data_IF_312305696267
#
_entry.id   IF_312305696267
#
_cell.length_a   1.000
_cell.length_b   1.000
_cell.length_c   1.000
_cell.angle_alpha   90.00
_cell.angle_beta   90.00
_cell.angle_gamma   90.00
#
_symmetry.space_group_name_H-M   'P 1'
#
loop_
_entity.id
_entity.type
_entity.pdbx_description
1 polymer ?
#
# COMPACT_ATOMS: atom_id res chain seq x y z
N UNK A 1 -38.18 6.98 -36.28
CA UNK A 1 -37.36 6.45 -35.13
C UNK A 1 -36.54 7.57 -34.77
N UNK A 2 -36.94 8.84 -33.68
CA UNK A 2 -36.20 9.97 -33.55
C UNK A 2 -36.35 10.17 -31.36
N UNK A 3 -35.89 9.15 -30.92
CA UNK A 3 -35.66 8.90 -29.65
C UNK A 3 -34.01 8.88 -29.18
N UNK A 4 -33.61 8.68 -30.53
CA UNK A 4 -31.66 8.57 -29.88
C UNK A 4 -31.09 9.84 -28.90
N UNK A 5 -31.33 10.93 -29.58
CA UNK A 5 -30.85 11.97 -28.85
C UNK A 5 -31.44 12.49 -27.13
N UNK A 6 -32.54 11.71 -26.93
CA UNK A 6 -33.24 11.96 -25.90
C UNK A 6 -33.24 10.91 -24.86
N UNK A 7 -33.08 9.99 -25.15
CA UNK A 7 -32.45 8.47 -24.54
C UNK A 7 -31.20 8.88 -24.03
N UNK A 8 -30.35 9.45 -24.48
CA UNK A 8 -28.45 9.56 -24.37
C UNK A 8 -29.09 10.86 -23.37
N UNK A 9 -29.75 11.41 -23.27
CA UNK A 9 -29.53 12.67 -22.29
C UNK A 9 -30.56 12.34 -20.89
N UNK A 10 -31.27 11.22 -21.38
CA UNK A 10 -31.47 10.65 -19.38
C UNK A 10 -30.69 9.24 -19.22
N UNK A 11 -29.75 8.99 -20.53
CA UNK A 11 -28.74 7.71 -19.58
C UNK A 11 -27.91 8.65 -18.88
N UNK A 12 -27.74 10.04 -19.30
CA UNK A 12 -26.48 11.02 -18.62
C UNK A 12 -27.08 11.51 -17.27
N UNK A 13 -27.97 12.42 -17.52
CA UNK A 13 -29.05 12.79 -16.54
C UNK A 13 -28.77 11.61 -15.19
N UNK A 14 -29.41 10.54 -15.30
CA UNK A 14 -29.24 9.15 -14.81
C UNK A 14 -27.93 8.93 -14.18
N UNK A 15 -26.46 8.98 -14.82
CA UNK A 15 -25.19 8.76 -14.63
C UNK A 15 -24.80 9.82 -13.42
N UNK A 16 -25.03 10.94 -13.72
CA UNK A 16 -25.04 11.87 -13.09
C UNK A 16 -25.33 12.62 -11.60
N UNK A 17 -26.38 12.13 -11.69
CA UNK A 17 -27.33 11.39 -10.42
C UNK A 17 -26.67 10.03 -9.53
N UNK A 18 -26.29 9.61 -10.29
CA UNK A 18 -26.25 8.46 -9.79
C UNK A 18 -24.36 8.81 -8.87
N UNK A 19 -23.58 9.20 -9.88
CA UNK A 19 -22.20 9.62 -9.67
C UNK A 19 -22.48 10.81 -8.52
N UNK A 20 -23.53 11.79 -8.09
CA UNK A 20 -23.84 12.55 -7.20
C UNK A 20 -23.93 12.04 -5.85
N UNK A 21 -24.60 10.98 -5.93
CA UNK A 21 -25.77 10.07 -4.64
C UNK A 21 -23.66 9.59 -4.14
N UNK A 22 -23.48 8.78 -4.99
CA UNK A 22 -22.30 7.80 -4.34
C UNK A 22 -21.07 8.90 -4.00
N UNK A 23 -21.28 10.21 -4.41
CA UNK A 23 -20.15 11.10 -4.02
C UNK A 23 -20.32 11.70 -2.16
N UNK A 24 -21.80 11.97 -2.04
CA UNK A 24 -22.39 12.16 -0.91
C UNK A 24 -22.32 10.78 -0.03
N UNK A 25 -22.87 9.58 -0.50
CA UNK A 25 -22.60 9.04 0.67
C UNK A 25 -21.42 8.55 0.66
N UNK A 26 -20.17 8.57 -0.17
CA UNK A 26 -19.05 8.33 0.32
C UNK A 26 -18.29 9.34 1.24
N UNK A 27 -18.78 10.74 1.24
CA UNK A 27 -18.49 11.62 2.11
C UNK A 27 -18.97 11.46 3.08
N UNK A 28 -20.26 11.16 3.40
CA UNK A 28 -20.75 10.82 4.76
C UNK A 28 -20.20 9.45 5.31
N UNK A 29 -20.06 8.60 5.08
CA UNK A 29 -18.94 7.53 5.15
C UNK A 29 -17.47 7.50 5.44
N UNK A 30 -16.53 8.75 4.55
CA UNK A 30 -15.71 9.16 5.46
C UNK A 30 -15.10 10.34 6.52
N UNK A 31 -16.23 10.96 6.67
CA UNK A 31 -16.78 11.83 7.69
C UNK A 31 -16.67 10.83 8.73
N UNK A 32 -18.11 10.38 8.78
CA UNK A 32 -18.03 8.74 9.78
C UNK A 32 -17.04 8.29 10.04
N UNK A 33 -16.31 7.67 9.23
CA UNK A 33 -15.07 7.26 9.67
C UNK A 33 -13.81 7.65 10.29
N UNK A 34 -13.72 9.17 9.74
CA UNK A 34 -12.53 9.64 10.29
C UNK A 34 -13.29 10.46 12.17
N UNK A 35 -14.55 10.78 12.05
CA UNK A 35 -14.91 10.71 13.55
C UNK A 35 -15.33 9.82 14.48
N UNK A 36 -14.80 8.23 13.99
CA UNK A 36 -15.44 7.40 14.54
C UNK A 36 -16.68 6.89 15.06
N UNK A 37 -17.85 7.56 14.18
CA UNK A 37 -19.03 7.55 14.72
C UNK A 37 -19.79 6.26 13.87
N UNK A 38 -18.71 5.88 13.38
CA UNK A 38 -18.97 4.54 13.26
C UNK A 38 -18.83 2.91 13.71
N UNK A 39 -19.64 2.50 14.43
CA UNK A 39 -19.49 1.29 15.36
C UNK A 39 -19.02 0.47 14.95
N UNK A 40 -19.20 -0.16 13.48
CA UNK A 40 -19.01 -1.14 12.64
C UNK A 40 -17.23 -1.20 12.23
N UNK A 41 -17.05 -0.15 12.13
CA UNK A 41 -15.80 0.40 11.56
C UNK A 41 -14.53 1.18 12.81
N UNK A 42 -14.62 1.16 13.95
CA UNK A 42 -13.76 1.42 14.68
C UNK A 42 -12.32 1.40 14.43
N UNK A 43 -11.89 2.16 14.60
CA UNK A 43 -10.22 1.95 14.30
C UNK A 43 -9.32 2.63 15.54
N UNK A 44 -7.84 1.75 15.88
CA UNK A 44 -7.18 2.67 16.76
C UNK A 44 -5.77 2.69 16.27
N UNK A 45 -5.22 4.32 16.38
CA UNK A 45 -4.48 4.89 15.74
C UNK A 45 -3.32 4.63 16.99
N UNK A 46 -2.12 3.74 16.34
CA UNK A 46 -1.00 3.24 17.18
C UNK A 46 0.66 4.09 16.63
N UNK A 47 1.46 3.70 17.05
CA UNK A 47 3.13 4.66 16.60
C UNK A 47 3.73 2.85 16.55
N UNK A 48 4.18 2.53 15.47
CA UNK A 48 5.24 1.89 14.76
C UNK A 48 6.73 1.81 16.27
N UNK A 49 7.12 0.57 16.76
CA UNK A 49 8.35 0.80 17.46
C UNK A 49 9.64 0.67 16.44
N UNK A 50 10.41 0.73 17.28
CA UNK A 50 11.73 1.34 16.04
C UNK A 50 12.07 0.24 15.32
N UNK A 51 11.94 -1.02 16.01
CA UNK A 51 12.29 -2.71 15.45
C UNK A 51 11.25 -2.77 14.20
N UNK A 52 10.31 -2.11 14.57
CA UNK A 52 8.90 -2.78 13.58
C UNK A 52 8.88 -1.32 12.29
N UNK A 53 9.58 -0.09 12.51
CA UNK A 53 10.00 0.51 11.89
C UNK A 53 11.56 0.72 10.23
N UNK A 54 12.03 -0.48 11.69
CA UNK A 54 13.33 -1.13 10.72
C UNK A 54 13.57 -1.86 9.89
N UNK A 55 12.37 -2.94 10.44
CA UNK A 55 12.21 -4.70 9.31
C UNK A 55 10.48 -4.44 9.13
N UNK A 56 10.09 -3.25 9.17
CA UNK A 56 8.81 -2.86 7.89
C UNK A 56 7.75 -3.57 8.55
N UNK A 57 8.05 -4.91 9.55
CA UNK A 57 7.05 -5.75 9.72
C UNK A 57 6.07 -5.50 11.47
N UNK A 58 4.94 -5.95 11.28
CA UNK A 58 4.21 -5.83 12.09
C UNK A 58 4.56 -7.07 13.15
N UNK A 59 5.29 -6.83 14.39
CA UNK A 59 5.42 -7.86 15.65
C UNK A 59 4.13 -7.80 16.18
N UNK A 60 3.22 -6.98 16.15
CA UNK A 60 1.91 -7.49 17.13
C UNK A 60 0.44 -7.70 16.25
N UNK A 61 0.02 -8.62 17.01
CA UNK A 61 -1.19 -8.82 16.85
C UNK A 61 -1.94 -8.10 16.41
N UNK A 62 -3.42 -8.19 16.24
CA UNK A 62 -4.29 -6.71 16.05
C UNK A 62 -4.69 -6.59 17.25
N UNK A 63 -5.16 -5.35 18.03
CA UNK A 63 -5.96 -5.77 19.02
C UNK A 63 -7.06 -6.29 19.25
N UNK A 64 -7.03 -7.03 19.94
CA UNK A 64 -8.75 -7.89 20.26
C UNK A 64 -9.31 -7.08 21.26
N UNK A 65 -10.28 -6.04 20.54
CA UNK A 65 -11.45 -5.45 20.82
C UNK A 65 -11.88 -6.10 21.79
N UNK A 66 -12.65 -5.13 22.94
CA UNK A 66 -13.39 -6.07 24.02
C UNK A 66 -14.27 -6.73 23.61
N UNK A 67 -15.19 -6.35 22.34
CA UNK A 67 -16.44 -6.92 21.98
C UNK A 67 -16.01 -8.58 21.26
N UNK A 68 -16.43 -9.46 21.64
CA UNK A 68 -16.15 -10.93 21.53
C UNK A 68 -16.34 -11.22 20.08
N UNK A 69 -15.02 -11.09 19.63
CA UNK A 69 -15.24 -11.45 17.53
C UNK A 69 -15.02 -10.61 16.82
N UNK A 70 -14.57 -9.07 17.60
CA UNK A 70 -14.12 -7.95 16.21
C UNK A 70 -12.59 -7.77 16.32
N UNK A 71 -12.37 -7.44 15.18
CA UNK A 71 -10.72 -7.40 15.22
C UNK A 71 -10.98 -5.59 14.78
N UNK A 72 -9.98 -4.66 15.69
CA UNK A 72 -10.33 -3.61 15.65
C UNK A 72 -9.04 -2.77 14.38
N UNK A 73 -9.56 -2.66 13.23
CA UNK A 73 -8.48 -1.52 11.95
C UNK A 73 -7.49 -0.75 12.79
N UNK A 74 -6.02 -1.61 12.63
CA UNK A 74 -4.78 -1.06 13.41
C UNK A 74 -4.71 0.24 12.15
N UNK A 75 -4.38 1.64 12.18
CA UNK A 75 -3.69 2.87 11.69
C UNK A 75 -2.53 3.02 12.71
N UNK A 76 -1.65 3.14 11.77
CA UNK A 76 -0.10 3.65 12.20
C UNK A 76 0.12 5.35 11.97
N UNK A 77 0.72 5.97 12.57
CA UNK A 77 1.09 7.65 12.68
C UNK A 77 2.03 7.23 11.83
N UNK A 78 2.06 8.41 10.60
CA UNK A 78 3.16 8.26 9.29
C UNK A 78 3.88 9.34 9.45
N UNK A 79 4.76 9.54 10.44
CA UNK A 79 5.29 10.68 10.89
C UNK A 79 6.34 10.98 9.61
N UNK A 80 6.85 9.54 8.59
CA UNK A 80 8.87 9.96 7.73
C UNK A 80 7.66 10.04 6.17
N UNK A 81 6.42 10.05 6.09
CA UNK A 81 6.62 9.95 4.98
C UNK A 81 6.24 8.17 4.03
N UNK A 82 6.37 7.80 5.32
CA UNK A 82 6.74 6.12 4.90
C UNK A 82 6.02 5.42 3.36
N UNK A 83 4.51 6.33 3.50
CA UNK A 83 4.03 5.98 2.43
C UNK A 83 4.29 5.94 0.86
N UNK A 84 5.93 6.65 0.42
CA UNK A 84 6.16 6.96 -0.47
C UNK A 84 7.13 5.57 -0.92
N UNK A 85 7.48 5.09 0.45
CA UNK A 85 8.93 3.94 0.85
C UNK A 85 7.51 2.36 0.25
N UNK A 86 6.43 2.38 0.15
CA UNK A 86 5.40 1.17 -0.05
C UNK A 86 5.71 0.23 -1.01
N UNK A 87 6.52 0.30 -1.89
CA UNK A 87 6.72 -0.57 -3.43
C UNK A 87 7.04 -1.81 -2.91
N UNK A 88 7.11 -2.21 -1.40
CA UNK A 88 7.06 -3.58 -1.66
C UNK A 88 6.26 -4.47 -0.48
N UNK A 89 4.73 -3.10 0.09
CA UNK A 89 3.72 -4.16 0.60
C UNK A 89 2.68 -5.23 -0.20
N UNK A 90 2.94 -6.01 0.93
CA UNK A 90 2.49 -7.72 0.77
C UNK A 90 3.72 -8.51 -0.13
N UNK A 91 4.86 -8.19 -0.59
CA UNK A 91 5.69 -9.12 -1.07
C UNK A 91 7.28 -9.06 -0.55
N UNK A 92 7.21 -8.83 0.62
CA UNK A 92 8.32 -8.70 1.70
C UNK A 92 9.14 -10.05 1.47
N UNK A 93 8.49 -10.81 2.02
CA UNK A 93 8.32 -11.94 1.87
C UNK A 93 9.02 -13.20 1.06
N UNK A 94 8.77 -12.52 -0.17
CA UNK A 94 9.36 -12.70 -1.50
C UNK A 94 10.44 -12.39 -1.44
N UNK A 95 10.48 -11.39 -1.33
CA UNK A 95 11.73 -10.47 -1.79
C UNK A 95 13.06 -11.38 -0.38
N UNK A 96 12.64 -11.36 0.61
CA UNK A 96 13.62 -12.00 1.60
C UNK A 96 13.76 -13.31 1.39
N UNK A 97 13.15 -14.29 0.79
CA UNK A 97 13.53 -15.53 0.11
C UNK A 97 14.40 -15.82 -0.74
N UNK A 98 14.48 -14.34 -1.98
CA UNK A 98 14.96 -14.34 -3.18
C UNK A 98 16.75 -13.41 -2.81
N UNK A 99 16.25 -12.69 -1.57
CA UNK A 99 17.79 -12.51 -1.07
C UNK A 99 18.44 -13.62 -0.42
N UNK A 100 17.82 -14.30 0.24
CA UNK A 100 18.52 -15.80 0.82
C UNK A 100 18.99 -16.49 -0.35
N UNK A 101 18.34 -16.96 -1.19
CA UNK A 101 18.15 -17.71 -2.51
C UNK A 101 19.95 -17.42 -3.02
N UNK A 102 19.67 -15.95 -3.16
CA UNK A 102 20.36 -15.11 -4.18
C UNK A 102 22.07 -15.17 -3.32
N UNK A 103 21.97 -14.97 -1.98
CA UNK A 103 23.08 -14.87 -1.08
C UNK A 103 23.85 -16.76 -0.83
N UNK A 104 23.54 -17.79 -0.87
CA UNK A 104 23.21 -19.06 -1.00
C UNK A 104 24.06 -19.12 -2.56
N UNK A 105 23.60 -18.77 -3.44
CA UNK A 105 23.79 -19.52 -4.58
C UNK A 105 25.04 -18.90 -4.91
N UNK A 106 25.47 -17.25 -4.32
CA UNK A 106 27.15 -16.75 -4.59
C UNK A 106 28.00 -17.13 -3.53
N UNK A 107 27.71 -18.00 -2.80
CA UNK A 107 28.27 -18.72 -1.49
C UNK A 107 28.80 -19.50 -1.72
N UNK A 108 28.16 -20.60 -2.41
CA UNK A 108 28.39 -21.66 -3.34
C UNK A 108 29.43 -21.26 -4.57
N UNK A 109 29.08 -20.37 -5.20
CA UNK A 109 30.49 -19.91 -6.37
C UNK A 109 31.61 -19.16 -5.41
N UNK A 110 31.35 -18.28 -4.67
CA UNK A 110 32.56 -17.61 -4.08
C UNK A 110 33.51 -18.42 -3.06
N UNK A 111 32.60 -19.49 -2.22
CA UNK A 111 33.60 -20.34 -1.34
C UNK A 111 34.07 -19.74 -0.38
N UNK A 112 33.31 -17.84 0.07
CA UNK A 112 34.08 -17.16 0.85
C UNK A 112 32.46 -16.00 0.98
N UNK A 113 32.14 -16.69 2.66
CA UNK A 113 30.78 -15.63 3.11
C UNK A 113 30.95 -13.91 3.07
N UNK A 114 32.31 -13.52 3.53
CA UNK A 114 32.59 -12.19 3.04
C UNK A 114 32.12 -11.68 1.76
N UNK A 115 32.56 -12.34 0.67
CA UNK A 115 32.79 -12.10 -0.65
C UNK A 115 31.46 -12.20 -0.83
N UNK A 116 30.64 -12.90 -0.48
CA UNK A 116 29.15 -13.62 -0.87
C UNK A 116 28.40 -12.62 -0.68
N UNK A 117 28.60 -12.05 0.70
CA UNK A 117 27.92 -10.81 1.54
C UNK A 117 28.20 -9.79 0.36
N UNK A 118 28.82 -9.15 0.03
CA UNK A 118 29.29 -7.91 -0.05
C UNK A 118 28.18 -8.04 -1.84
N UNK A 119 28.72 -9.11 -2.74
CA UNK A 119 27.90 -9.51 -4.00
C UNK A 119 26.47 -9.30 -4.09
N UNK A 120 25.95 -9.75 -3.09
CA UNK A 120 24.32 -10.44 -2.97
C UNK A 120 23.77 -8.69 -2.34
N UNK A 121 24.81 -7.57 -1.49
CA UNK A 121 24.07 -6.57 -1.44
C UNK A 121 24.26 -5.65 -2.52
N UNK A 122 25.32 -5.71 -3.39
CA UNK A 122 25.18 -5.19 -4.69
C UNK A 122 24.11 -5.73 -5.86
N UNK A 123 24.08 -6.90 -5.74
CA UNK A 123 23.09 -7.58 -6.65
C UNK A 123 21.36 -7.07 -6.35
N UNK A 124 20.99 -7.02 -4.99
CA UNK A 124 19.95 -6.49 -4.23
C UNK A 124 19.74 -5.26 -4.38
N UNK A 125 20.82 -4.12 -4.43
CA UNK A 125 20.77 -2.71 -4.66
C UNK A 125 20.59 -2.17 -5.97
N UNK A 126 20.82 -2.87 -7.16
CA UNK A 126 20.52 -2.99 -8.43
C UNK A 126 19.56 -3.32 -8.76
N UNK A 127 18.52 -4.12 -7.68
CA UNK A 127 17.55 -4.81 -8.42
C UNK A 127 16.45 -3.47 -7.75
N UNK A 128 16.67 -3.22 -6.49
CA UNK A 128 15.92 -2.00 -5.85
C UNK A 128 16.03 -0.79 -6.81
N UNK A 129 16.84 -0.44 -7.21
CA UNK A 129 17.28 0.54 -7.93
C UNK A 129 16.32 0.68 -9.47
N UNK A 130 16.23 -0.60 -9.38
CA UNK A 130 15.65 -1.11 -11.26
C UNK A 130 14.12 -0.57 -10.46
N UNK A 131 13.73 -1.54 -9.41
CA UNK A 131 12.10 -1.52 -9.05
C UNK A 131 11.59 -0.47 -8.70
N UNK A 132 12.51 0.44 -7.99
CA UNK A 132 11.81 1.92 -8.03
C UNK A 132 11.76 2.62 -9.01
N UNK A 133 12.70 2.67 -10.08
CA UNK A 133 12.07 3.53 -11.34
C UNK A 133 10.81 2.73 -12.00
N UNK A 134 11.16 1.72 -12.43
CA UNK A 134 9.75 0.88 -12.82
C UNK A 134 8.31 1.42 -11.88
N UNK A 135 8.53 1.07 -10.82
CA UNK A 135 7.39 1.35 -9.73
C UNK A 135 6.77 2.48 -9.74
N UNK A 136 7.68 3.56 -9.99
CA UNK A 136 7.02 5.25 -9.61
C UNK A 136 6.41 5.52 -11.47
N UNK A 137 7.38 4.92 -12.42
CA UNK A 137 6.36 4.88 -13.76
C UNK A 137 5.29 4.09 -13.72
N UNK A 138 4.91 2.96 -13.35
CA UNK A 138 3.96 2.28 -13.50
C UNK A 138 2.80 3.16 -12.41
N UNK A 139 2.94 3.21 -11.49
CA UNK A 139 2.14 3.97 -10.44
C UNK A 139 1.72 5.61 -10.88
N UNK A 140 2.94 6.39 -11.30
CA UNK A 140 1.92 7.29 -11.71
C UNK A 140 1.50 7.35 -13.10
N UNK A 141 1.53 6.26 -14.34
CA UNK A 141 0.79 5.55 -15.42
C UNK A 141 -0.88 4.99 -14.64
N UNK A 142 -0.81 4.45 -13.96
CA UNK A 142 -2.01 3.74 -13.16
C UNK A 142 -2.62 4.29 -12.60
N UNK A 143 -2.41 5.22 -11.47
CA UNK A 143 -3.24 6.34 -10.95
C UNK A 143 -3.50 7.86 -11.23
N UNK A 144 -2.63 8.02 -12.91
CA UNK A 144 -3.08 9.59 -13.27
C UNK A 144 -2.58 10.78 -12.66
N UNK A 145 -1.70 10.28 -11.64
CA UNK A 145 -1.06 11.25 -10.43
C UNK A 145 -0.30 11.93 -11.48
N UNK A 146 0.25 13.67 -11.44
CA UNK A 146 1.54 13.83 -11.91
C UNK A 146 2.54 13.24 -11.12
N UNK A 147 3.50 13.29 -11.72
CA UNK A 147 4.67 12.55 -11.09
C UNK A 147 5.54 13.75 -10.22
N UNK A 148 5.23 14.86 -9.92
CA UNK A 148 5.59 16.27 -9.14
C UNK A 148 5.05 15.98 -7.86
N UNK A 149 3.87 14.86 -7.02
CA UNK A 149 2.99 14.52 -6.47
C UNK A 149 3.69 13.27 -5.59
N UNK A 150 4.70 12.92 -6.67
CA UNK A 150 5.26 11.60 -6.38
C UNK A 150 6.69 11.57 -5.34
N UNK A 151 6.76 12.89 -5.21
CA UNK A 151 8.32 12.88 -4.45
C UNK A 151 8.16 13.45 -2.77
#
# INVERSE_FOLDING_TARGET
>A
NFNGPRKMREDFERYTNILLQSYQDLNIFLCGFIDHSLPSHEYVIRNRFFLEKILNYEFRAPPKSNFEGQIDNLLFVDNEKNFTNIFFYGEESTLFIWNIITFLFIDILARNYVLAAIITYIVNSIFVGIRDSFGRKNLSKKTLIPKNFLI
#
